data_IF_294944876148
#
_entry.id   IF_294944876148
#
_cell.length_a   1.000
_cell.length_b   1.000
_cell.length_c   1.000
_cell.angle_alpha   90.00
_cell.angle_beta   90.00
_cell.angle_gamma   90.00
#
_symmetry.space_group_name_H-M   'P 1'
#
loop_
_entity.id
_entity.type
_entity.pdbx_description
1 polymer ?
#
# COMPACT_ATOMS: atom_id res chain seq x y z
N UNK A 1 -29.37 -3.16 10.06
CA UNK A 1 -29.39 -4.59 10.16
C UNK A 1 -30.57 -4.63 8.61
N UNK A 2 -30.30 -5.06 7.62
CA UNK A 2 -31.11 -5.94 6.63
C UNK A 2 -31.16 -7.23 6.99
N UNK A 3 -32.56 -7.04 7.40
CA UNK A 3 -33.13 -8.74 7.45
C UNK A 3 -33.74 -8.98 6.14
N UNK A 4 -33.39 -10.03 5.27
CA UNK A 4 -33.88 -10.61 4.33
C UNK A 4 -34.74 -11.21 4.41
N UNK A 5 -35.76 -11.32 4.69
CA UNK A 5 -36.98 -12.18 5.44
C UNK A 5 -37.44 -13.99 4.53
N UNK A 6 -36.15 -14.20 3.46
CA UNK A 6 -36.24 -15.41 2.82
C UNK A 6 -35.04 -16.34 3.04
N UNK A 7 -34.16 -15.94 3.89
CA UNK A 7 -32.59 -17.08 4.56
C UNK A 7 -32.63 -16.63 5.73
N UNK A 8 -32.56 -17.75 6.63
CA UNK A 8 -32.48 -17.70 7.94
C UNK A 8 -30.92 -17.19 8.16
N UNK A 9 -30.49 -16.83 7.82
CA UNK A 9 -29.18 -16.17 8.08
C UNK A 9 -28.72 -14.77 7.94
N UNK A 10 -28.17 -14.22 9.07
CA UNK A 10 -28.07 -12.65 9.03
C UNK A 10 -26.64 -12.54 8.52
N UNK A 11 -26.73 -11.77 7.03
CA UNK A 11 -25.56 -11.26 6.56
C UNK A 11 -24.65 -9.85 7.08
N UNK A 12 -23.47 -9.98 7.73
CA UNK A 12 -22.27 -8.76 8.21
C UNK A 12 -21.23 -8.42 7.52
N UNK A 13 -21.26 -7.14 7.83
CA UNK A 13 -19.89 -7.24 6.95
C UNK A 13 -19.29 -6.79 7.96
N UNK A 14 -17.77 -7.46 8.33
CA UNK A 14 -16.82 -7.22 9.41
C UNK A 14 -15.39 -6.54 9.13
N UNK A 15 -15.03 -5.88 9.90
CA UNK A 15 -14.12 -5.14 9.68
C UNK A 15 -13.19 -5.40 10.66
N UNK A 16 -11.99 -6.06 10.61
CA UNK A 16 -10.84 -6.12 11.53
C UNK A 16 -9.35 -5.26 11.38
N UNK A 17 -9.23 -4.27 12.84
CA UNK A 17 -8.26 -3.78 12.90
C UNK A 17 -7.41 -4.83 13.39
N UNK A 18 -5.77 -5.12 12.94
CA UNK A 18 -5.01 -5.46 13.82
C UNK A 18 -3.63 -4.68 13.40
N UNK A 19 -2.91 -3.86 14.06
CA UNK A 19 -2.15 -3.16 13.92
C UNK A 19 -1.12 -3.67 14.25
N UNK A 20 -0.10 -3.83 13.50
CA UNK A 20 1.75 -4.52 13.84
C UNK A 20 1.40 -6.41 13.67
N UNK A 21 0.24 -6.99 13.02
CA UNK A 21 -0.20 -7.94 13.44
C UNK A 21 -0.19 -8.79 11.60
N UNK A 22 -0.19 -9.88 11.37
CA UNK A 22 -0.36 -10.47 10.29
C UNK A 22 -1.91 -10.60 10.39
N UNK A 23 -2.47 -11.33 9.05
CA UNK A 23 -3.82 -12.04 9.22
C UNK A 23 -4.48 -12.56 10.08
N UNK A 24 -5.71 -12.13 10.74
CA UNK A 24 -6.17 -12.83 12.10
C UNK A 24 -6.69 -13.81 11.47
N UNK A 25 -6.19 -15.51 11.62
CA UNK A 25 -7.21 -16.81 11.32
C UNK A 25 -8.82 -16.18 11.16
N UNK A 26 -9.52 -17.37 10.79
CA UNK A 26 -10.37 -17.68 10.66
C UNK A 26 -11.22 -17.78 11.69
N UNK A 27 -10.41 -18.49 12.88
CA UNK A 27 -11.33 -19.07 13.78
C UNK A 27 -11.11 -18.04 15.23
N UNK A 28 -10.33 -17.45 15.34
CA UNK A 28 -10.21 -16.10 16.31
C UNK A 28 -11.29 -15.36 15.41
N UNK A 29 -11.48 -15.10 14.51
CA UNK A 29 -12.39 -13.82 13.90
C UNK A 29 -13.62 -14.76 14.74
N UNK A 30 -14.20 -16.30 14.10
CA UNK A 30 -15.26 -16.66 14.53
C UNK A 30 -15.79 -16.80 16.01
N UNK A 31 -15.03 -16.81 16.82
CA UNK A 31 -15.04 -16.77 18.13
C UNK A 31 -15.32 -14.97 18.29
N UNK A 32 -15.22 -14.25 18.68
CA UNK A 32 -14.91 -12.76 18.82
C UNK A 32 -16.62 -12.27 17.60
N UNK A 33 -16.65 -13.21 16.97
CA UNK A 33 -18.04 -12.97 16.37
C UNK A 33 -19.22 -13.46 17.31
N UNK A 34 -18.70 -14.13 17.47
CA UNK A 34 -20.12 -15.63 18.17
C UNK A 34 -20.12 -14.98 19.72
N UNK A 35 -18.93 -13.91 20.54
CA UNK A 35 -19.28 -13.72 21.32
C UNK A 35 -20.21 -12.35 21.37
N UNK A 36 -19.71 -11.44 20.38
CA UNK A 36 -20.76 -10.33 20.12
C UNK A 36 -21.98 -10.46 20.28
N UNK A 37 -22.75 -11.33 19.06
CA UNK A 37 -23.95 -11.64 18.78
C UNK A 37 -24.47 -12.42 19.77
N UNK A 38 -23.62 -12.90 21.03
CA UNK A 38 -24.48 -13.87 21.88
C UNK A 38 -24.73 -15.40 21.11
N UNK A 39 -24.40 -15.67 20.33
CA UNK A 39 -24.03 -16.91 19.37
C UNK A 39 -23.06 -18.00 19.64
N UNK A 40 -23.55 -19.02 19.29
CA UNK A 40 -22.42 -20.25 19.49
C UNK A 40 -21.65 -19.95 18.07
N UNK A 41 -20.21 -20.47 18.35
CA UNK A 41 -19.23 -20.37 17.02
C UNK A 41 -19.99 -21.57 15.97
N UNK A 42 -20.22 -22.18 16.04
CA UNK A 42 -20.42 -23.42 14.99
C UNK A 42 -22.00 -22.70 13.64
N UNK A 43 -22.48 -21.54 14.35
CA UNK A 43 -23.60 -21.03 13.93
C UNK A 43 -23.06 -20.07 12.93
N UNK A 44 -21.67 -19.43 12.83
CA UNK A 44 -20.94 -18.45 12.27
C UNK A 44 -20.15 -19.03 11.35
N UNK A 45 -20.21 -18.43 9.96
CA UNK A 45 -19.98 -18.64 9.27
C UNK A 45 -19.29 -17.52 8.53
N UNK A 46 -17.75 -17.34 8.43
CA UNK A 46 -16.83 -16.09 8.47
C UNK A 46 -16.08 -16.21 7.04
N UNK A 47 -16.50 -15.57 5.83
CA UNK A 47 -15.64 -15.78 4.29
C UNK A 47 -15.19 -14.22 3.39
N UNK A 48 -14.88 -14.46 2.92
CA UNK A 48 -14.27 -13.70 1.99
C UNK A 48 -13.28 -12.27 2.16
N UNK A 49 -12.59 -12.58 3.40
CA UNK A 49 -11.40 -11.69 4.48
C UNK A 49 -10.96 -11.03 2.93
N UNK A 50 -10.29 -10.31 2.52
CA UNK A 50 -9.51 -9.02 2.09
C UNK A 50 -8.48 -8.38 2.84
N UNK A 51 -7.77 -7.85 2.67
CA UNK A 51 -6.22 -6.78 3.53
C UNK A 51 -6.23 -5.90 2.82
N UNK A 52 -6.31 -4.63 3.06
CA UNK A 52 -5.92 -3.40 3.20
C UNK A 52 -4.37 -3.27 2.44
N UNK A 53 -4.05 -2.94 1.31
CA UNK A 53 -3.05 -2.91 0.72
C UNK A 53 -2.05 -1.79 1.69
N UNK A 54 -1.14 -2.15 2.73
CA UNK A 54 -0.55 -1.51 3.51
C UNK A 54 -0.56 -2.08 4.74
N UNK A 55 -1.50 -2.84 4.92
CA UNK A 55 -1.95 -3.89 6.41
C UNK A 55 -2.74 -3.33 6.96
N UNK A 56 -2.39 -3.79 8.29
CA UNK A 56 -3.13 -3.18 9.68
C UNK A 56 -4.57 -3.22 9.75
N UNK A 57 -6.25 -3.26 8.52
CA UNK A 57 -7.29 -3.42 8.41
C UNK A 57 -7.77 -4.70 6.97
N UNK A 58 -8.69 -5.67 7.83
CA UNK A 58 -8.98 -6.53 6.69
C UNK A 58 -10.32 -6.10 7.03
N UNK A 59 -11.20 -6.77 5.33
CA UNK A 59 -12.83 -6.45 5.53
C UNK A 59 -13.01 -8.24 4.90
N UNK A 60 -14.25 -7.94 5.19
CA UNK A 60 -14.58 -9.77 5.10
C UNK A 60 -15.99 -9.34 5.54
N UNK A 61 -17.11 -10.85 5.51
CA UNK A 61 -18.10 -11.05 5.53
C UNK A 61 -18.62 -11.84 6.76
N UNK A 62 -19.54 -12.36 7.13
CA UNK A 62 -19.91 -13.33 8.34
C UNK A 62 -20.99 -13.50 7.65
N UNK A 63 -21.69 -14.80 7.83
CA UNK A 63 -23.03 -14.93 7.92
C UNK A 63 -23.34 -15.72 8.97
N UNK A 64 -24.54 -15.26 10.10
CA UNK A 64 -24.70 -15.86 11.24
C UNK A 64 -26.38 -16.32 11.16
N UNK A 65 -26.63 -17.82 11.22
CA UNK A 65 -27.85 -18.54 11.10
C UNK A 65 -28.33 -18.43 12.37
N UNK A 66 -29.48 -18.62 12.77
CA UNK A 66 -30.63 -18.93 13.71
C UNK A 66 -30.22 -20.28 14.39
N UNK A 67 -30.24 -21.27 13.65
CA UNK A 67 -30.11 -22.64 13.69
C UNK A 67 -29.18 -23.49 13.41
N UNK A 68 -28.17 -24.54 13.43
CA UNK A 68 -27.23 -25.39 13.52
C UNK A 68 -27.80 -26.19 12.17
N UNK A 69 -28.95 -26.34 12.09
CA UNK A 69 -29.46 -27.34 11.00
C UNK A 69 -29.34 -26.78 9.57
N UNK A 70 -29.67 -25.16 9.55
CA UNK A 70 -28.82 -24.17 8.46
C UNK A 70 -28.04 -24.34 7.69
N UNK A 71 -27.09 -24.10 8.96
CA UNK A 71 -25.77 -23.83 8.88
C UNK A 71 -25.07 -24.92 7.83
N UNK A 72 -24.46 -25.75 8.57
CA UNK A 72 -24.62 -27.75 8.18
C UNK A 72 -25.28 -27.68 6.60
N UNK A 73 -25.98 -27.15 6.50
CA UNK A 73 -26.61 -27.18 4.57
C UNK A 73 -25.69 -26.93 3.81
N UNK A 74 -25.28 -25.30 4.10
CA UNK A 74 -24.64 -24.48 3.61
C UNK A 74 -22.80 -24.55 3.71
N UNK A 75 -22.39 -25.13 4.84
CA UNK A 75 -21.24 -25.29 5.11
C UNK A 75 -20.67 -26.51 3.96
N UNK A 76 -21.55 -27.62 3.96
CA UNK A 76 -20.77 -28.77 2.89
C UNK A 76 -20.73 -28.39 1.43
N UNK A 77 -21.48 -27.69 0.73
CA UNK A 77 -21.54 -26.70 -0.10
C UNK A 77 -20.04 -25.90 -0.92
N UNK A 78 -20.08 -25.39 1.03
CA UNK A 78 -18.92 -24.13 0.80
C UNK A 78 -17.30 -25.07 0.42
N UNK A 79 -17.46 -25.82 1.83
CA UNK A 79 -16.22 -27.32 2.06
C UNK A 79 -16.02 -27.56 0.68
N UNK A 80 -16.63 -28.01 0.09
CA UNK A 80 -16.40 -28.79 -1.00
C UNK A 80 -16.09 -28.38 -2.11
N UNK A 81 -16.00 -26.59 -2.17
CA UNK A 81 -15.62 -25.87 -3.05
C UNK A 81 -13.70 -25.13 -2.76
N UNK A 82 -13.81 -24.86 -1.13
CA UNK A 82 -12.33 -24.99 -0.53
C UNK A 82 -11.54 -26.31 -0.86
N UNK A 83 -11.88 -27.04 -0.59
CA UNK A 83 -11.13 -28.73 -0.65
C UNK A 83 -10.83 -28.89 -2.39
N UNK A 84 -11.62 -28.35 -3.41
CA UNK A 84 -11.13 -28.21 -4.48
C UNK A 84 -10.71 -27.53 -4.94
N UNK A 85 -10.31 -26.35 -4.45
CA UNK A 85 -9.51 -24.98 -4.77
C UNK A 85 -8.09 -25.21 -4.16
N UNK A 86 -8.28 -26.19 -3.07
CA UNK A 86 -7.17 -25.99 -2.35
C UNK A 86 -6.02 -27.74 -2.99
N UNK A 87 -7.10 -28.72 -3.21
CA UNK A 87 -6.33 -29.44 -4.20
C UNK A 87 -5.79 -29.11 -4.91
N UNK A 88 -6.12 -28.25 -5.90
CA UNK A 88 -5.79 -27.43 -7.51
C UNK A 88 -4.78 -26.79 -7.49
N UNK A 89 -4.65 -26.32 -6.10
CA UNK A 89 -3.11 -25.26 -5.92
C UNK A 89 -1.49 -26.22 -5.35
N UNK A 90 -2.19 -27.46 -4.69
CA UNK A 90 -1.11 -28.10 -4.53
C UNK A 90 -0.59 -29.26 -5.51
N UNK A 91 -1.60 -29.30 -6.55
CA UNK A 91 -1.10 -30.13 -7.86
C UNK A 91 -0.36 -28.92 -8.87
N UNK A 92 -0.53 -27.53 -8.58
CA UNK A 92 0.09 -26.79 -9.23
C UNK A 92 1.48 -26.58 -9.02
N UNK A 93 1.39 -26.51 -7.47
CA UNK A 93 3.00 -26.28 -6.92
C UNK A 93 3.76 -27.53 -7.30
N UNK A 94 3.46 -28.94 -7.29
CA UNK A 94 4.09 -30.45 -7.58
C UNK A 94 4.35 -30.14 -8.87
N UNK A 95 3.58 -29.84 -10.06
CA UNK A 95 3.83 -29.76 -11.59
C UNK A 95 5.07 -28.34 -11.58
N UNK A 96 5.19 -27.88 -11.22
CA UNK A 96 6.28 -26.48 -11.31
C UNK A 96 7.66 -27.13 -10.73
N UNK A 97 7.87 -28.45 -10.07
CA UNK A 97 8.86 -28.68 -9.60
C UNK A 97 9.84 -30.07 -10.39
N UNK A 98 8.85 -29.91 -11.22
CA UNK A 98 9.10 -30.74 -12.58
C UNK A 98 9.08 -30.57 -13.88
N UNK A 99 8.62 -29.31 -14.34
CA UNK A 99 8.92 -28.53 -15.46
C UNK A 99 9.27 -27.61 -15.95
N UNK A 100 10.86 -27.78 -15.66
CA UNK A 100 11.74 -27.13 -16.01
C UNK A 100 12.67 -27.89 -17.50
N UNK A 101 11.54 -28.50 -18.07
CA UNK A 101 11.40 -28.51 -20.21
C UNK A 101 10.67 -28.79 -21.10
N UNK A 102 10.45 -28.23 -21.82
CA UNK A 102 9.47 -28.43 -23.10
C UNK A 102 8.29 -27.33 -22.44
N UNK A 103 8.15 -25.81 -23.37
CA UNK A 103 6.98 -25.70 -24.46
C UNK A 103 7.05 -26.82 -25.32
N UNK A 104 5.25 -27.04 -26.34
CA UNK A 104 4.72 -26.17 -26.39
C UNK A 104 3.26 -27.84 -26.94
N UNK A 105 2.36 -27.63 -27.48
CA UNK A 105 1.99 -26.17 -27.75
C UNK A 105 0.35 -26.44 -27.82
N UNK A 106 -0.54 -24.99 -28.11
CA UNK A 106 -1.80 -24.81 -28.45
C UNK A 106 -2.66 -26.13 -29.23
N UNK A 107 -3.45 -26.62 -28.83
CA UNK A 107 -4.92 -27.01 -29.85
C UNK A 107 -6.20 -26.66 -29.31
N UNK A 108 -7.00 -27.05 -29.94
CA UNK A 108 -8.34 -26.43 -29.94
C UNK A 108 -9.11 -27.74 -30.34
N UNK A 109 -10.69 -27.85 -30.18
CA UNK A 109 -11.94 -28.36 -30.12
C UNK A 109 -11.47 -29.59 -28.82
N UNK A 110 -12.80 -30.45 -28.34
CA UNK A 110 -14.34 -30.51 -29.17
C UNK A 110 -15.45 -30.29 -27.51
N UNK A 111 -16.09 -29.81 -27.47
CA UNK A 111 -17.31 -30.49 -28.27
C UNK A 111 -18.73 -29.62 -27.59
N UNK A 112 -19.15 -29.50 -28.74
CA UNK A 112 -20.81 -29.20 -28.44
C UNK A 112 -22.08 -29.89 -27.97
N UNK A 113 -22.85 -29.80 -28.23
CA UNK A 113 -24.69 -30.33 -27.83
C UNK A 113 -24.96 -30.67 -26.41
N UNK A 114 -25.02 -29.88 -25.41
CA UNK A 114 -26.35 -29.78 -25.09
C UNK A 114 -27.02 -28.74 -24.24
N UNK A 115 -27.47 -27.54 -25.39
CA UNK A 115 -28.11 -26.14 -24.57
C UNK A 115 -29.45 -26.11 -25.39
N UNK A 116 -30.21 -26.88 -25.92
CA UNK A 116 -31.73 -26.75 -26.51
C UNK A 116 -32.85 -27.00 -25.86
N UNK A 117 -32.47 -27.53 -24.59
CA UNK A 117 -33.61 -28.46 -23.79
C UNK A 117 -34.18 -27.45 -22.39
N UNK A 118 -33.67 -26.17 -21.80
CA UNK A 118 -34.27 -25.57 -20.94
C UNK A 118 -34.67 -24.21 -21.90
N UNK A 119 -34.99 -23.46 -22.80
CA UNK A 119 -35.00 -22.41 -23.39
C UNK A 119 -36.44 -22.19 -23.67
N UNK A 120 -37.27 -22.75 -23.68
CA UNK A 120 -38.89 -22.94 -24.46
C UNK A 120 -39.95 -23.02 -22.64
N UNK A 121 -39.46 -22.34 -21.81
CA UNK A 121 -40.33 -22.03 -20.43
C UNK A 121 -40.41 -21.04 -20.18
N UNK A 122 -40.18 -19.49 -20.56
CA UNK A 122 -40.12 -17.83 -20.70
C UNK A 122 -40.94 -17.29 -21.99
N UNK A 123 -42.15 -18.43 -21.89
CA UNK A 123 -43.03 -17.61 -22.84
C UNK A 123 -44.30 -17.38 -22.76
N UNK A 124 -44.91 -17.09 -21.26
CA UNK A 124 -46.12 -16.56 -20.96
C UNK A 124 -46.45 -15.73 -19.77
N UNK A 125 -45.53 -14.68 -19.90
CA UNK A 125 -45.51 -13.97 -18.63
C UNK A 125 -45.11 -12.16 -19.23
N UNK A 126 -45.32 -11.52 -20.18
CA UNK A 126 -44.79 -10.48 -20.81
C UNK A 126 -45.77 -9.80 -20.69
N UNK A 127 -46.70 -9.33 -19.96
CA UNK A 127 -47.65 -8.26 -20.03
C UNK A 127 -48.06 -7.31 -19.23
N UNK A 128 -47.00 -7.18 -18.05
CA UNK A 128 -47.57 -5.99 -17.16
C UNK A 128 -45.87 -5.31 -16.54
N UNK A 129 -44.75 -5.06 -17.85
CA UNK A 129 -43.85 -4.33 -16.82
C UNK A 129 -43.49 -3.65 -17.66
N UNK A 130 -43.70 -2.73 -18.34
CA UNK A 130 -43.51 -1.50 -19.16
C UNK A 130 -43.03 -0.42 -18.36
N UNK A 131 -43.87 -0.06 -17.58
CA UNK A 131 -43.45 0.74 -16.47
C UNK A 131 -42.66 0.74 -15.04
N UNK A 132 -42.78 -0.52 -14.84
CA UNK A 132 -41.95 -1.11 -13.54
C UNK A 132 -40.30 -1.16 -14.07
N UNK A 133 -40.21 -0.98 -15.37
CA UNK A 133 -38.63 -1.02 -16.22
C UNK A 133 -37.85 0.47 -16.10
N UNK A 134 -38.97 1.41 -16.50
CA UNK A 134 -39.00 2.62 -16.55
C UNK A 134 -38.70 3.59 -15.02
N UNK A 135 -39.23 2.86 -14.35
CA UNK A 135 -39.34 3.58 -12.78
C UNK A 135 -37.46 2.96 -12.43
N UNK A 136 -37.44 1.80 -12.45
CA UNK A 136 -36.63 0.94 -12.28
C UNK A 136 -34.74 1.47 -13.51
N UNK A 137 -35.15 2.33 -14.36
CA UNK A 137 -34.04 2.65 -15.10
C UNK A 137 -34.13 3.89 -14.92
N UNK A 138 -34.96 5.14 -14.21
CA UNK A 138 -35.08 6.38 -13.95
C UNK A 138 -33.73 6.30 -11.88
N UNK A 139 -34.03 5.61 -11.36
CA UNK A 139 -33.32 5.19 -9.85
C UNK A 139 -32.10 4.67 -9.93
N UNK A 140 -31.73 3.98 -11.30
CA UNK A 140 -30.08 3.75 -11.49
C UNK A 140 -29.68 4.77 -12.27
N UNK A 141 -30.41 5.90 -13.08
CA UNK A 141 -29.63 7.11 -13.33
C UNK A 141 -29.25 8.09 -12.70
N UNK A 142 -29.96 8.20 -11.42
CA UNK A 142 -29.76 8.87 -10.50
C UNK A 142 -28.69 8.92 -9.29
N UNK A 143 -29.00 7.13 -9.15
CA UNK A 143 -28.01 6.64 -8.62
C UNK A 143 -26.14 6.82 -9.14
N UNK A 144 -26.27 7.03 -10.52
CA UNK A 144 -25.33 7.26 -11.20
C UNK A 144 -24.59 8.68 -11.25
N UNK A 145 -25.77 9.59 -11.86
CA UNK A 145 -25.47 10.99 -11.32
C UNK A 145 -25.03 11.28 -9.62
N UNK A 146 -25.63 10.81 -8.92
CA UNK A 146 -25.15 10.84 -7.43
C UNK A 146 -23.26 9.89 -7.17
N UNK A 147 -23.22 8.99 -7.41
CA UNK A 147 -21.98 8.71 -7.60
C UNK A 147 -20.88 9.57 -8.26
N UNK A 148 -21.38 9.88 -9.26
CA UNK A 148 -20.38 10.78 -10.56
C UNK A 148 -20.04 12.07 -9.54
N UNK A 149 -20.92 13.12 -9.09
CA UNK A 149 -21.12 13.71 -7.86
C UNK A 149 -19.95 13.60 -6.79
N UNK A 150 -20.00 12.83 -6.03
CA UNK A 150 -19.26 11.88 -5.39
C UNK A 150 -17.62 12.09 -5.71
N UNK A 151 -17.45 11.30 -6.78
CA UNK A 151 -16.12 11.33 -6.78
C UNK A 151 -15.77 12.38 -7.68
N UNK A 152 -16.46 13.81 -8.17
CA UNK A 152 -15.59 14.95 -8.75
C UNK A 152 -15.37 15.52 -7.57
N UNK A 153 -16.38 15.65 -6.43
CA UNK A 153 -15.64 16.71 -4.85
C UNK A 153 -14.49 15.44 -4.58
N UNK A 154 -14.24 14.61 -4.90
CA UNK A 154 -13.28 13.72 -4.31
C UNK A 154 -11.80 14.27 -5.25
N UNK A 155 -12.27 14.31 -6.11
CA UNK A 155 -11.23 14.68 -7.54
C UNK A 155 -10.62 16.34 -7.06
N UNK A 156 -11.48 16.91 -7.01
CA UNK A 156 -11.52 18.40 -6.47
C UNK A 156 -10.53 18.67 -5.33
N UNK A 157 -11.12 18.05 -4.38
CA UNK A 157 -10.58 17.89 -3.30
C UNK A 157 -8.92 17.25 -3.05
N UNK A 158 -8.99 16.39 -3.88
CA UNK A 158 -7.25 16.04 -4.30
C UNK A 158 -6.87 16.79 -5.27
N UNK A 159 -7.26 17.73 -5.69
CA UNK A 159 -6.90 18.60 -6.37
C UNK A 159 -6.11 19.98 -5.49
N UNK A 160 -7.08 20.32 -4.54
CA UNK A 160 -6.59 21.23 -3.59
C UNK A 160 -5.36 20.96 -3.06
N UNK A 161 -5.31 19.31 -2.46
CA UNK A 161 -4.18 18.68 -1.65
C UNK A 161 -3.27 18.83 -2.35
N UNK A 162 -3.28 18.67 -3.62
CA UNK A 162 -1.99 18.45 -4.79
C UNK A 162 -1.55 20.06 -4.67
N UNK A 163 -2.11 20.77 -5.47
CA UNK A 163 -1.56 22.39 -5.41
C UNK A 163 -1.42 23.31 -4.21
N UNK A 164 -1.79 22.40 -2.64
CA UNK A 164 -1.04 23.49 -1.38
C UNK A 164 0.28 22.39 -1.50
N UNK A 165 0.46 21.14 -2.07
CA UNK A 165 1.11 20.78 -1.55
C UNK A 165 2.69 20.97 -2.69
N UNK A 166 1.91 20.94 -3.79
CA UNK A 166 2.88 22.04 -4.71
C UNK A 166 3.62 23.42 -3.87
N UNK A 167 2.93 24.09 -3.31
CA UNK A 167 3.37 25.70 -2.38
C UNK A 167 4.00 25.12 -1.73
N UNK A 168 4.26 24.37 -0.98
CA UNK A 168 4.76 23.85 -0.14
C UNK A 168 6.14 23.15 -0.05
N UNK A 169 6.68 22.35 -1.57
CA UNK A 169 7.76 22.39 -2.42
C UNK A 169 8.34 23.46 -2.38
N UNK A 170 8.16 24.49 -3.12
CA UNK A 170 8.22 25.59 -3.49
C UNK A 170 8.68 26.54 -2.43
N UNK A 171 7.87 26.78 -1.48
CA UNK A 171 8.52 27.15 -0.10
C UNK A 171 10.20 26.90 0.21
N UNK A 172 9.84 25.15 0.64
CA UNK A 172 10.75 24.37 0.69
C UNK A 172 12.69 24.54 0.00
N UNK A 173 12.00 24.63 -1.41
CA UNK A 173 13.00 25.01 -2.45
C UNK A 173 13.51 26.77 -2.53
N UNK A 174 12.47 27.39 -2.07
CA UNK A 174 13.10 28.44 -1.62
C UNK A 174 14.20 28.86 -0.50
N UNK A 175 13.98 27.89 0.61
CA UNK A 175 14.57 28.07 1.74
C UNK A 175 15.72 27.54 1.51
N UNK A 176 16.12 26.52 0.50
CA UNK A 176 17.09 25.72 0.18
C UNK A 176 18.18 26.63 -0.05
N UNK A 177 17.20 27.46 -1.59
CA UNK A 177 18.01 28.68 -2.27
C UNK A 177 18.47 29.39 -1.93
N UNK A 178 17.74 30.03 -0.09
CA UNK A 178 18.78 31.09 0.60
C UNK A 178 19.80 30.36 1.32
N UNK A 179 19.19 29.07 1.77
CA UNK A 179 20.48 28.50 2.78
C UNK A 179 21.76 28.32 1.72
N UNK A 180 21.61 28.19 0.43
CA UNK A 180 23.01 27.99 -0.54
C UNK A 180 23.69 29.33 -1.04
N UNK A 181 22.67 30.69 -1.10
CA UNK A 181 23.47 31.67 -1.11
C UNK A 181 23.92 31.87 0.19
N UNK A 182 23.64 31.58 1.67
CA UNK A 182 24.02 32.22 2.60
C UNK A 182 25.33 31.57 2.68
N UNK A 183 25.11 29.85 2.48
CA UNK A 183 26.55 29.16 2.54
C UNK A 183 27.59 29.94 1.21
N UNK A 184 27.39 30.16 0.18
CA UNK A 184 28.10 30.55 -0.83
C UNK A 184 28.90 31.92 0.10
N UNK A 185 28.40 32.79 0.89
CA UNK A 185 28.80 34.08 0.98
C UNK A 185 29.79 33.64 2.33
N UNK A 186 29.59 32.58 3.52
CA UNK A 186 30.48 32.09 4.04
C UNK A 186 31.57 31.82 3.67
N UNK A 187 31.35 30.72 2.99
CA UNK A 187 32.24 30.18 1.67
C UNK A 187 33.69 31.06 1.48
N UNK A 188 33.03 32.08 0.84
CA UNK A 188 33.90 33.10 0.29
C UNK A 188 34.52 33.90 1.24
N UNK A 189 34.35 34.01 2.78
CA UNK A 189 34.87 34.90 3.48
C UNK A 189 35.63 33.93 4.22
N UNK A 190 35.31 32.97 4.29
CA UNK A 190 36.34 31.40 4.87
C UNK A 190 37.27 31.90 3.63
N UNK A 191 37.20 31.67 2.12
CA UNK A 191 38.71 31.71 1.66
C UNK A 191 39.39 33.24 1.58
N UNK A 192 38.45 34.28 2.17
CA UNK A 192 39.27 35.58 2.20
C UNK A 192 40.27 35.57 3.61
N UNK A 193 39.63 34.67 4.89
CA UNK A 193 40.78 34.79 6.05
C UNK A 193 41.55 33.93 5.35
N UNK A 194 41.56 32.69 4.74
CA UNK A 194 42.63 31.74 4.46
C UNK A 194 44.17 32.05 3.52
N UNK A 195 43.40 33.26 2.82
CA UNK A 195 44.73 33.93 2.31
C UNK A 195 45.26 35.23 2.95
N UNK A 196 44.73 35.79 4.18
CA UNK A 196 44.98 36.18 5.10
C UNK A 196 46.16 35.83 5.75
N UNK A 197 45.21 34.33 6.55
CA UNK A 197 46.35 33.32 7.17
C UNK A 197 47.30 32.92 6.90
N UNK A 198 47.34 32.55 5.55
CA UNK A 198 48.14 32.22 4.23
C UNK A 198 49.54 33.68 4.00
N UNK A 199 49.07 34.56 3.85
CA UNK A 199 50.00 35.86 3.79
C UNK A 199 50.99 35.87 5.25
N UNK A 200 50.37 35.75 6.45
CA UNK A 200 50.66 36.06 7.50
C UNK A 200 51.67 34.90 7.78
N UNK A 201 50.96 33.40 7.60
CA UNK A 201 52.61 32.45 7.55
C UNK A 201 53.51 32.22 7.21
N UNK A 202 53.48 33.11 5.48
CA UNK A 202 54.44 32.96 4.57
C UNK A 202 55.65 34.00 5.09
N UNK A 203 54.87 35.47 5.90
CA UNK A 203 55.78 36.68 6.50
C UNK A 203 56.18 36.17 7.67
N UNK A 204 55.58 35.33 8.14
CA UNK A 204 56.07 34.79 9.97
C UNK A 204 57.62 33.64 9.27
N UNK A 205 57.48 32.78 8.23
CA UNK A 205 58.51 32.07 8.03
C UNK A 205 59.52 32.67 7.55
N UNK A 206 59.47 33.86 6.81
CA UNK A 206 60.99 34.46 5.83
C UNK A 206 61.56 35.13 7.55
N UNK A 207 60.40 35.50 8.64
CA UNK A 207 61.28 36.11 9.60
C UNK A 207 61.90 35.53 10.35
N UNK A 208 61.55 33.93 10.68
CA UNK A 208 62.08 32.96 10.85
C UNK A 208 63.63 32.95 10.48
N UNK A 209 63.49 32.72 9.18
CA UNK A 209 64.55 31.88 8.60
C UNK A 209 65.65 32.96 8.83
N UNK A 210 65.06 34.41 9.00
CA UNK A 210 66.16 35.67 8.78
C UNK A 210 66.52 35.32 10.07
N UNK A 211 66.03 35.43 11.22
CA UNK A 211 66.64 35.18 12.54
C UNK A 211 67.11 33.84 12.66
N UNK A 212 67.26 33.30 11.83
CA UNK A 212 68.10 31.38 12.45
C UNK A 212 69.36 31.64 11.64
N UNK A 213 69.56 32.20 10.36
CA UNK A 213 70.51 33.07 9.71
C UNK A 213 71.67 33.68 10.79
N UNK A 214 71.03 34.83 11.18
CA UNK A 214 71.72 35.47 12.80
C UNK A 214 72.18 34.76 13.44
N UNK A 215 71.15 34.01 13.91
CA UNK A 215 71.98 32.81 15.06
C UNK A 215 73.01 31.98 14.86
N UNK A 216 72.64 31.39 13.49
CA UNK A 216 73.91 30.56 12.87
C UNK A 216 75.20 31.47 12.62
N UNK A 217 75.14 32.49 12.36
CA UNK A 217 76.07 33.62 12.18
C UNK A 217 77.03 34.16 13.55
N UNK A 218 75.64 34.26 14.08
CA UNK A 218 76.69 34.58 15.74
C UNK A 218 76.94 33.35 16.26
N UNK A 219 76.37 32.23 15.73
CA UNK A 219 77.19 30.69 16.43
C UNK A 219 78.65 30.36 15.42
N UNK A 220 78.75 30.77 14.51
CA UNK A 220 80.04 30.89 13.78
C UNK A 220 81.02 31.48 14.29
N UNK A 221 80.54 32.91 14.54
CA UNK A 221 81.94 33.79 15.01
C UNK A 221 82.29 33.26 16.15
N UNK A 222 81.52 32.78 17.08
CA UNK A 222 82.18 32.35 18.77
C UNK A 222 82.97 30.92 17.79
N UNK A 223 82.85 30.11 17.02
CA UNK A 223 83.43 29.33 16.79
C UNK A 223 84.80 29.70 16.53
N UNK A 224 85.07 30.08 15.58
CA UNK A 224 86.24 30.95 14.80
C UNK A 224 86.90 31.47 15.99
N UNK A 225 86.33 32.84 16.77
CA UNK A 225 86.95 33.32 17.83
C UNK A 225 87.89 32.55 18.90
N UNK A 226 86.90 31.19 19.28
CA UNK A 226 87.66 30.37 20.20
C UNK A 226 88.59 29.44 19.33
N UNK A 227 88.80 29.37 18.04
CA UNK A 227 89.81 28.52 16.95
C UNK A 227 91.39 29.43 16.99
N UNK A 228 91.19 30.41 17.30
CA UNK A 228 92.36 31.70 17.30
C UNK A 228 93.11 31.50 18.46
#
# INVERSE_FOLDING_TARGET
>A
MQEHGHLHAKERVVEVLHPGRATVPKAEIKEKIAKMYKTTPDVVIPFGFQSAIGGGKTKGFALVYDTLDYAKKWVLQLKSTEEAASSARNEETDKRRFAVSRRPPCLLERSKSTWLIVDLFCYINVHKDVELVNVCAITDIDRLKEQKRTTEKCISDLEKDRTTLEERIEEMRRRKDELDDRLRVEHERLQRQERTIHQGEVTYAKLLESSQSLVDFMRKEYQDTRRQ
#
